data_IF_428910133696
#
_entry.id   IF_428910133696
#
_cell.length_a   1.000
_cell.length_b   1.000
_cell.length_c   1.000
_cell.angle_alpha   90.00
_cell.angle_beta   90.00
_cell.angle_gamma   90.00
#
_symmetry.space_group_name_H-M   'P 1'
#
loop_
_entity.id
_entity.type
_entity.pdbx_description
1 polymer ?
#
# COMPACT_ATOMS: atom_id res chain seq x y z
N UNK A 1 -17.94 21.01 -20.30
CA UNK A 1 -17.78 20.74 -18.64
C UNK A 1 -17.03 19.37 -18.26
N UNK A 2 -17.32 18.28 -18.94
CA UNK A 2 -16.96 16.67 -18.45
C UNK A 2 -15.87 16.76 -19.05
N UNK A 3 -15.36 17.24 -19.67
CA UNK A 3 -13.90 16.62 -20.05
C UNK A 3 -12.76 17.57 -19.46
N UNK A 4 -12.75 18.27 -18.53
CA UNK A 4 -11.81 19.02 -17.96
C UNK A 4 -11.69 17.88 -16.80
N UNK A 5 -12.78 17.46 -16.46
CA UNK A 5 -13.23 16.83 -15.10
C UNK A 5 -12.34 15.18 -15.17
N UNK A 6 -12.10 14.39 -16.47
CA UNK A 6 -11.75 13.49 -16.95
C UNK A 6 -10.27 13.41 -16.98
N UNK A 7 -9.86 15.03 -17.10
CA UNK A 7 -8.30 15.16 -17.86
C UNK A 7 -7.73 15.08 -16.30
N UNK A 8 -8.35 15.95 -15.44
CA UNK A 8 -7.49 16.35 -13.68
C UNK A 8 -7.89 15.20 -13.05
N UNK A 9 -8.63 13.92 -13.60
CA UNK A 9 -8.70 12.45 -12.72
C UNK A 9 -7.70 11.94 -12.95
N UNK A 10 -7.45 11.55 -14.04
CA UNK A 10 -6.00 11.32 -14.92
C UNK A 10 -4.71 11.21 -14.71
N UNK A 11 -4.58 12.68 -14.75
CA UNK A 11 -2.97 13.20 -14.34
C UNK A 11 -3.22 12.78 -12.86
N UNK A 12 -4.30 13.17 -11.51
CA UNK A 12 -3.88 12.70 -10.51
C UNK A 12 -4.42 11.61 -10.18
N UNK A 13 -4.44 10.47 -10.80
CA UNK A 13 -4.11 9.13 -10.81
C UNK A 13 -2.57 9.19 -11.16
N UNK A 14 -1.80 9.20 -12.57
CA UNK A 14 -0.76 8.84 -12.89
C UNK A 14 0.10 9.58 -11.73
N UNK A 15 -0.31 10.79 -11.22
CA UNK A 15 0.58 12.03 -10.46
C UNK A 15 0.94 10.79 -8.67
N UNK A 16 -0.38 11.08 -8.49
CA UNK A 16 0.25 9.86 -6.77
C UNK A 16 0.25 8.45 -7.07
N UNK A 17 0.46 8.03 -8.32
CA UNK A 17 1.30 6.68 -8.94
C UNK A 17 3.26 7.02 -8.91
N UNK A 18 3.00 8.39 -9.71
CA UNK A 18 5.01 8.41 -9.90
C UNK A 18 5.49 8.92 -8.64
N UNK A 19 5.16 9.68 -8.06
CA UNK A 19 5.47 10.81 -7.15
C UNK A 19 5.08 9.98 -5.62
N UNK A 20 5.87 9.02 -5.66
CA UNK A 20 5.22 8.13 -4.42
C UNK A 20 6.46 8.87 -3.14
N UNK A 21 5.91 10.09 -2.75
CA UNK A 21 6.31 10.61 -0.98
C UNK A 21 6.44 9.92 -0.05
N UNK A 22 7.69 9.08 0.10
CA UNK A 22 8.08 7.78 0.65
C UNK A 22 7.96 8.18 2.35
N UNK A 23 8.19 9.35 3.27
CA UNK A 23 8.34 9.45 4.62
C UNK A 23 6.89 9.51 5.27
N UNK A 24 5.78 9.85 4.39
CA UNK A 24 4.54 9.85 4.92
C UNK A 24 3.73 8.06 4.69
N UNK A 25 3.93 7.48 3.74
CA UNK A 25 4.40 6.39 3.49
C UNK A 25 4.75 5.43 4.37
N UNK A 26 5.96 4.98 4.75
CA UNK A 26 6.54 4.50 6.06
C UNK A 26 6.26 5.04 7.37
N UNK A 27 5.88 6.56 7.60
CA UNK A 27 4.71 6.53 9.05
C UNK A 27 4.10 5.27 8.92
N UNK A 28 2.77 6.40 8.03
CA UNK A 28 1.40 5.08 8.28
C UNK A 28 1.76 3.60 8.36
N UNK A 29 2.71 2.74 7.73
CA UNK A 29 2.73 1.66 7.96
C UNK A 29 3.46 1.31 9.10
N UNK A 30 3.97 2.13 9.67
CA UNK A 30 4.54 1.89 11.12
C UNK A 30 3.44 1.78 12.44
N UNK A 31 2.69 2.91 12.22
CA UNK A 31 1.25 3.05 12.79
C UNK A 31 0.36 1.75 13.05
N UNK A 32 0.39 1.25 11.58
CA UNK A 32 -0.68 0.21 11.07
C UNK A 32 -0.31 -1.04 11.47
N UNK A 33 1.29 -1.10 11.50
CA UNK A 33 2.02 -2.51 12.06
C UNK A 33 1.84 -2.52 13.76
N UNK A 34 1.75 -1.41 14.35
CA UNK A 34 1.62 -0.89 15.74
C UNK A 34 2.62 -1.13 16.49
N UNK A 35 3.76 0.02 15.27
CA UNK A 35 5.19 -0.20 16.16
C UNK A 35 5.85 -1.30 16.70
N UNK A 36 5.51 -2.60 16.13
CA UNK A 36 5.81 -3.70 16.18
C UNK A 36 7.80 -3.91 16.74
N UNK A 37 8.10 -4.34 17.60
CA UNK A 37 9.38 -4.44 17.82
C UNK A 37 10.26 -4.65 17.57
N UNK A 38 10.14 -6.05 16.18
CA UNK A 38 11.00 -6.66 15.48
C UNK A 38 11.18 -5.35 14.01
N UNK A 39 10.68 -4.43 14.12
CA UNK A 39 11.27 -3.23 12.95
C UNK A 39 12.37 -2.60 13.28
N UNK A 40 13.80 -3.12 12.64
CA UNK A 40 15.14 -2.39 13.28
C UNK A 40 15.05 -1.03 12.76
N UNK A 41 14.55 -0.57 12.01
CA UNK A 41 14.42 0.98 11.47
C UNK A 41 13.58 0.94 10.23
N UNK A 42 12.34 1.77 10.98
CA UNK A 42 11.23 1.81 10.27
C UNK A 42 11.39 3.19 9.38
N UNK A 43 12.33 4.12 9.62
CA UNK A 43 12.34 5.23 8.27
C UNK A 43 13.49 4.53 7.33
N UNK A 44 14.18 3.46 7.37
CA UNK A 44 14.61 2.75 6.10
C UNK A 44 14.15 1.82 5.19
N UNK A 45 12.75 1.72 5.96
CA UNK A 45 11.92 0.70 4.85
C UNK A 45 11.76 1.28 3.75
N UNK A 46 11.85 0.29 2.51
CA UNK A 46 11.91 0.19 1.33
C UNK A 46 10.16 0.45 0.80
N UNK A 47 9.54 1.65 0.00
CA UNK A 47 8.52 1.78 -0.64
C UNK A 47 8.78 1.91 -1.74
N UNK A 48 8.23 1.09 -2.88
CA UNK A 48 8.00 1.03 -4.06
C UNK A 48 6.62 0.99 -4.42
N UNK A 49 6.58 1.13 -5.91
CA UNK A 49 5.31 0.74 -6.50
C UNK A 49 5.43 -1.14 -7.35
N UNK A 50 4.19 -1.53 -6.61
CA UNK A 50 4.14 -3.12 -6.81
C UNK A 50 2.72 -3.13 -7.66
N UNK A 51 2.50 -4.23 -8.92
CA UNK A 51 1.64 -4.62 -9.56
C UNK A 51 1.08 -5.83 -9.07
N UNK A 52 -0.10 -5.68 -8.56
CA UNK A 52 -1.29 -6.71 -7.62
C UNK A 52 -1.80 -7.69 -8.34
N UNK A 53 -1.27 -7.71 -9.84
CA UNK A 53 -1.78 -8.85 -10.72
C UNK A 53 -1.14 -10.11 -10.23
N UNK A 54 0.51 -10.39 -9.94
CA UNK A 54 0.55 -11.74 -8.89
C UNK A 54 -0.26 -12.03 -8.06
N UNK A 55 0.25 -13.40 -8.03
CA UNK A 55 -0.75 -14.67 -7.19
C UNK A 55 -0.89 -14.23 -5.76
N UNK A 56 -0.25 -13.12 -5.53
CA UNK A 56 0.07 -12.65 -4.32
C UNK A 56 -1.21 -11.80 -3.49
N UNK A 57 -2.36 -11.15 -4.07
CA UNK A 57 -4.07 -10.75 -4.14
C UNK A 57 -4.97 -11.77 -3.37
N UNK A 58 -4.50 -12.86 -3.29
CA UNK A 58 -5.35 -14.07 -2.72
C UNK A 58 -4.75 -14.20 -0.68
N UNK A 59 -3.54 -14.22 -1.10
CA UNK A 59 -2.71 -14.00 0.20
C UNK A 59 -2.87 -12.80 1.52
N UNK A 60 -2.80 -11.87 0.57
CA UNK A 60 -3.10 -10.62 1.25
C UNK A 60 -3.95 -10.49 2.59
N UNK A 61 -4.02 -10.07 3.42
CA UNK A 61 -4.48 -10.22 4.81
C UNK A 61 -5.75 -9.21 4.21
N UNK A 62 -6.31 -8.85 3.70
CA UNK A 62 -7.81 -7.96 3.57
C UNK A 62 -8.00 -7.53 4.88
N UNK A 63 -8.04 -6.00 5.16
CA UNK A 63 -9.07 -5.33 6.16
C UNK A 63 -10.33 -5.71 6.29
N UNK A 64 -11.48 -6.10 6.99
CA UNK A 64 -12.46 -6.79 7.25
C UNK A 64 -13.04 -5.54 5.92
N UNK A 65 -14.32 -6.14 5.22
CA UNK A 65 -15.04 -6.07 4.26
C UNK A 65 -16.00 -4.85 5.15
N UNK A 66 -15.40 -3.95 4.66
CA UNK A 66 -16.30 -3.07 4.93
C UNK A 66 -16.95 -2.12 3.13
N UNK A 67 -18.12 -0.84 3.62
CA UNK A 67 -18.32 -0.52 2.29
C UNK A 67 -16.76 0.74 1.95
N UNK A 68 -16.05 1.32 2.88
CA UNK A 68 -14.95 1.78 2.15
C UNK A 68 -13.68 0.92 1.65
N UNK A 69 -13.59 -0.18 2.29
CA UNK A 69 -12.61 -1.53 1.30
C UNK A 69 -12.75 -1.46 0.42
N UNK A 70 -14.48 -1.97 -0.41
CA UNK A 70 -15.31 -1.69 -1.68
C UNK A 70 -14.60 -0.83 -2.72
N UNK A 71 -15.07 0.34 -2.08
CA UNK A 71 -14.77 1.70 -2.66
C UNK A 71 -12.85 1.55 -3.04
N UNK A 72 -12.22 1.46 -2.17
CA UNK A 72 -10.74 1.12 -2.15
C UNK A 72 -10.50 0.25 -3.15
N UNK A 73 -10.71 -0.91 -3.06
CA UNK A 73 -10.65 -1.81 -4.15
C UNK A 73 -10.78 -1.28 -6.01
N UNK A 74 -11.98 -0.66 -6.13
CA UNK A 74 -12.69 -0.44 -7.20
C UNK A 74 -11.44 0.97 -7.79
N UNK A 75 -10.84 1.73 -6.56
CA UNK A 75 -10.17 2.64 -7.24
C UNK A 75 -8.51 2.08 -7.59
N UNK A 76 -8.65 1.19 -7.14
CA UNK A 76 -7.10 0.35 -7.35
C UNK A 76 -7.20 -0.23 -8.70
N UNK A 77 -8.22 -0.79 -8.91
CA UNK A 77 -8.66 -1.32 -10.81
C UNK A 77 -8.53 -0.31 -11.67
N UNK A 78 -8.93 0.87 -11.12
CA UNK A 78 -8.77 2.11 -12.20
C UNK A 78 -7.32 2.07 -12.06
N UNK A 79 -5.99 2.10 -11.44
CA UNK A 79 -4.58 2.19 -11.63
C UNK A 79 -4.17 0.54 -12.31
N UNK A 80 -4.54 -0.04 -12.93
CA UNK A 80 -4.38 -1.63 -13.47
C UNK A 80 -4.17 -2.41 -11.97
N UNK A 81 -4.48 -2.04 -11.27
CA UNK A 81 -4.24 -3.12 -9.70
C UNK A 81 -2.40 -1.86 -9.18
N UNK A 82 -2.18 -1.44 -9.61
CA UNK A 82 -0.51 -0.78 -8.87
C UNK A 82 -1.01 -0.27 -7.33
N UNK A 83 -0.12 -0.83 -6.42
CA UNK A 83 -0.27 -0.56 -5.12
C UNK A 83 1.03 -0.22 -4.81
N UNK A 84 0.95 0.77 -3.59
CA UNK A 84 2.17 1.01 -2.80
C UNK A 84 2.61 0.09 -2.12
N UNK A 85 3.43 -0.37 -2.17
CA UNK A 85 4.24 -1.45 -1.27
C UNK A 85 5.47 -1.06 -0.52
N UNK A 86 4.84 -0.72 1.09
CA UNK A 86 6.03 -0.62 2.32
C UNK A 86 6.64 -1.73 2.48
N UNK A 87 7.91 -1.85 2.67
CA UNK A 87 8.38 -2.84 3.24
C UNK A 87 9.30 -2.61 4.56
N UNK A 88 9.45 -3.22 5.67
CA UNK A 88 9.77 -3.02 6.63
C UNK A 88 11.00 -4.41 7.12
N UNK A 89 12.48 -4.36 7.41
CA UNK A 89 13.36 -4.82 7.47
C UNK A 89 13.28 -4.99 9.00
N UNK A 90 13.46 -6.60 9.38
CA UNK A 90 12.83 -7.46 10.74
C UNK A 90 14.33 -8.15 11.35
N UNK A 91 14.08 -8.18 12.60
CA UNK A 91 15.08 -9.08 13.32
C UNK A 91 14.65 -10.25 13.42
N UNK A 92 13.67 -11.09 12.65
CA UNK A 92 13.61 -11.95 12.43
C UNK A 92 13.21 -12.61 11.14
N UNK A 93 13.83 -11.88 9.92
CA UNK A 93 13.23 -11.85 8.42
C UNK A 93 13.72 -13.60 7.83
N UNK A 94 14.47 -14.06 8.77
CA UNK A 94 15.12 -15.73 7.81
C UNK A 94 13.99 -16.69 8.43
N UNK A 95 13.21 -16.37 9.55
CA UNK A 95 11.63 -17.50 10.08
C UNK A 95 10.73 -16.39 9.68
N UNK A 96 10.07 -15.06 9.42
CA UNK A 96 8.50 -14.80 9.66
C UNK A 96 9.14 -13.90 8.73
N UNK A 97 10.17 -13.60 7.59
CA UNK A 97 10.37 -12.72 6.48
C UNK A 97 9.94 -10.90 7.22
N UNK A 98 9.98 -10.15 6.04
CA UNK A 98 9.74 -8.63 6.16
C UNK A 98 8.57 -8.91 6.29
N UNK A 99 8.11 -7.56 7.44
CA UNK A 99 6.56 -7.06 7.56
C UNK A 99 6.47 -6.30 6.03
N UNK A 100 5.47 -6.40 5.64
CA UNK A 100 5.40 -5.67 4.14
C UNK A 100 3.82 -5.12 4.39
N UNK A 101 3.50 -4.03 3.83
CA UNK A 101 2.08 -3.24 4.34
C UNK A 101 1.99 -2.93 2.39
N UNK A 102 0.83 -2.80 2.53
CA UNK A 102 0.18 -2.27 1.11
C UNK A 102 -0.55 -1.17 0.88
N UNK A 103 -1.04 -0.05 0.40
CA UNK A 103 -1.45 0.71 0.42
C UNK A 103 -2.41 1.40 -1.20
N UNK A 104 -3.43 1.64 -1.37
CA UNK A 104 -3.69 2.06 -2.48
C UNK A 104 -3.25 3.94 -2.54
N UNK A 105 -2.37 4.15 -3.46
CA UNK A 105 -1.83 5.84 -4.11
C UNK A 105 -2.96 6.74 -4.01
N UNK A 106 -4.06 6.11 -4.20
CA UNK A 106 -5.05 7.61 -4.31
C UNK A 106 -6.04 7.83 -3.44
N UNK A 107 -6.21 6.66 -2.24
CA UNK A 107 -6.57 6.54 -0.99
C UNK A 107 -5.63 6.97 0.16
N UNK A 108 -4.60 6.58 -0.12
CA UNK A 108 -3.74 6.15 1.04
C UNK A 108 -4.12 5.48 2.20
N UNK A 109 -5.42 4.39 1.63
CA UNK A 109 -5.51 3.27 2.69
C UNK A 109 -5.02 2.09 2.41
N UNK A 110 -4.87 1.50 3.83
CA UNK A 110 -4.16 0.39 3.50
C UNK A 110 -5.01 -0.87 3.20
N UNK A 111 -4.47 -1.54 1.86
CA UNK A 111 -5.27 -2.47 1.06
C UNK A 111 -4.79 -4.12 1.64
N UNK A 112 -3.88 -4.35 2.39
CA UNK A 112 -3.50 -5.72 3.14
C UNK A 112 -2.16 -5.26 3.74
N UNK A 113 -1.50 -6.85 4.23
CA UNK A 113 -0.69 -6.82 4.77
C UNK A 113 -0.24 -8.60 4.24
N UNK A 114 1.63 -8.97 4.46
CA UNK A 114 2.03 -10.00 3.87
C UNK A 114 2.17 -11.24 5.16
N UNK A 115 2.54 -9.93 6.37
CA UNK A 115 2.52 -10.76 7.78
C UNK A 115 1.76 -9.83 8.42
N UNK A 116 0.83 -10.76 9.31
CA UNK A 116 0.66 -10.39 10.31
C UNK A 116 0.63 -11.11 12.07
N UNK A 117 1.78 -10.28 12.90
CA UNK A 117 2.03 -11.24 13.96
C UNK A 117 0.78 -11.85 14.87
#
# INVERSE_FOLDING_TARGET
MAAGLVFLGAAYITISTLLINKPPYLKHAWDEVRHSPHIENWQEGEVTAASLQEERFKQLFLAKPTAWATINRHLLRLNGNHAIRVMFHTDNEGILGPITVYFNPFTKQVIGFDVLE
#
